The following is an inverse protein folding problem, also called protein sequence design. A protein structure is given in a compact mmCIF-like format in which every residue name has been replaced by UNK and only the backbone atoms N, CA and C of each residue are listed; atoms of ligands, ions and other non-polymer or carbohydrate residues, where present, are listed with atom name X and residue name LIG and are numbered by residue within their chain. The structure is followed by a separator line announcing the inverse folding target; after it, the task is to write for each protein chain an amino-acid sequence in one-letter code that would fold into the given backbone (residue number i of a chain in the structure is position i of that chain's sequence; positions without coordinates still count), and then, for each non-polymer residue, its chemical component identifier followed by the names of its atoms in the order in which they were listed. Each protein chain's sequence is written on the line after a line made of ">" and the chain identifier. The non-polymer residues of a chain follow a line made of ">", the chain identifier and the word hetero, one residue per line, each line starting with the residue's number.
data_IF_209574139720
#
_entry.id   IF_209574139720
#
_cell.length_a   1.000
_cell.length_b   1.000
_cell.length_c   1.000
_cell.angle_alpha   90.00
_cell.angle_beta   90.00
_cell.angle_gamma   90.00
#
_symmetry.space_group_name_H-M   'P 1'
#
loop_
_entity.id
_entity.type
_entity.pdbx_description
1 polymer ?
#
# COMPACT_ATOMS: atom_id res chain seq x y z
N UNK A 1 -78.12 -3.68 11.73
CA UNK A 1 -77.38 -4.37 10.87
C UNK A 1 -75.94 -3.80 10.95
N UNK A 2 -74.94 -3.69 11.04
CA UNK A 2 -73.61 -2.94 10.93
C UNK A 2 -72.75 -3.42 10.16
N UNK A 3 -71.95 -3.87 9.00
CA UNK A 3 -71.19 -4.49 8.47
C UNK A 3 -70.12 -4.10 9.03
N UNK A 4 -69.21 -4.57 9.41
CA UNK A 4 -67.41 -3.88 9.86
C UNK A 4 -67.21 -4.41 8.37
N UNK A 5 -66.46 -3.58 8.11
CA UNK A 5 -65.45 -4.11 7.18
C UNK A 5 -64.10 -3.64 7.52
N UNK A 6 -63.16 -5.11 7.81
CA UNK A 6 -62.00 -5.67 8.33
C UNK A 6 -61.11 -5.42 6.86
N UNK A 7 -60.10 -4.29 6.74
CA UNK A 7 -59.08 -3.88 6.23
C UNK A 7 -57.73 -4.73 6.56
N UNK A 8 -57.83 -5.70 6.00
CA UNK A 8 -56.65 -6.54 5.65
C UNK A 8 -55.44 -5.42 4.89
N UNK A 9 -54.09 -5.16 6.24
CA UNK A 9 -52.48 -4.01 5.45
C UNK A 9 -52.01 -5.62 5.23
N UNK A 10 -51.71 -5.73 3.89
CA UNK A 10 -50.68 -6.64 3.68
C UNK A 10 -49.41 -5.69 3.39
N UNK A 11 -48.75 -5.89 4.05
CA UNK A 11 -46.86 -5.21 4.25
C UNK A 11 -46.36 -6.23 3.43
N UNK A 12 -46.66 -5.58 2.27
CA UNK A 12 -44.92 -6.01 1.33
C UNK A 12 -43.65 -5.66 2.03
N UNK A 13 -43.10 -6.98 2.50
CA UNK A 13 -41.94 -7.19 2.73
C UNK A 13 -41.36 -7.11 1.25
N UNK A 14 -40.84 -5.51 0.48
CA UNK A 14 -39.60 -6.11 -0.17
C UNK A 14 -38.25 -6.25 0.42
N UNK A 15 -37.91 -7.31 0.01
CA UNK A 15 -36.61 -7.76 -0.02
C UNK A 15 -35.77 -6.27 -0.21
N UNK A 16 -34.91 -5.62 0.91
CA UNK A 16 -34.19 -5.21 0.51
C UNK A 16 -32.95 -5.66 -0.09
N UNK A 17 -32.58 -5.80 -1.12
CA UNK A 17 -31.64 -5.87 -2.45
C UNK A 17 -30.46 -5.27 -1.68
N UNK A 18 -29.66 -5.22 -0.39
CA UNK A 18 -28.41 -5.17 -0.37
C UNK A 18 -27.67 -5.50 -1.60
N UNK A 19 -27.57 -4.07 -2.25
CA UNK A 19 -26.42 -3.68 -3.11
C UNK A 19 -25.54 -2.72 -2.77
N UNK A 20 -24.39 -4.33 -2.25
CA UNK A 20 -23.49 -4.06 -2.17
C UNK A 20 -22.84 -2.46 -2.39
N UNK A 21 -22.63 -1.52 -2.17
CA UNK A 21 -21.93 -0.33 -2.55
C UNK A 21 -20.81 -0.42 -2.92
N UNK A 22 -20.43 -0.91 -4.03
CA UNK A 22 -18.90 -1.15 -4.51
C UNK A 22 -18.88 -0.14 -3.86
N UNK A 23 -17.42 0.19 -3.44
CA UNK A 23 -16.68 1.50 -2.90
C UNK A 23 -16.28 2.22 -1.89
N UNK A 24 -17.37 1.87 -0.94
CA UNK A 24 -16.69 2.18 0.33
C UNK A 24 -15.99 1.06 1.02
N UNK A 25 -14.26 1.36 1.00
CA UNK A 25 -13.75 0.22 2.23
C UNK A 25 -14.12 1.01 3.45
N UNK A 26 -14.74 -0.38 4.68
CA UNK A 26 -14.17 0.14 5.90
C UNK A 26 -12.76 -0.34 6.57
N UNK A 27 -12.63 0.89 7.68
CA UNK A 27 -11.61 0.77 8.18
C UNK A 27 -10.94 -0.35 8.90
N UNK A 28 -9.74 -0.96 8.77
CA UNK A 28 -9.48 -2.32 9.03
C UNK A 28 -8.61 -2.14 10.37
N UNK A 29 -8.57 -2.70 11.59
CA UNK A 29 -7.89 -3.02 12.56
C UNK A 29 -7.57 -4.37 12.77
N UNK A 30 -6.55 -4.87 13.53
CA UNK A 30 -5.83 -6.20 13.93
C UNK A 30 -6.72 -6.41 15.62
N UNK A 31 -7.01 -7.68 15.44
CA UNK A 31 -7.98 -8.11 16.74
C UNK A 31 -7.28 -9.69 17.05
N UNK A 32 -6.42 -10.07 17.71
CA UNK A 32 -5.36 -10.67 18.15
C UNK A 32 -4.66 -11.49 16.60
N UNK A 33 -5.04 -12.63 15.71
CA UNK A 33 -4.14 -13.10 15.21
C UNK A 33 -5.24 -12.58 13.39
N UNK A 34 -6.45 -11.82 13.86
CA UNK A 34 -6.77 -11.31 12.42
C UNK A 34 -7.35 -9.82 12.95
N UNK A 35 -7.62 -10.05 10.80
CA UNK A 35 -8.12 -8.35 10.32
C UNK A 35 -9.59 -8.18 10.44
N UNK A 36 -10.20 -6.95 11.45
CA UNK A 36 -11.39 -6.48 11.30
C UNK A 36 -11.79 -5.94 10.53
N UNK A 37 -12.94 -5.17 9.93
CA UNK A 37 -13.37 -4.24 9.89
C UNK A 37 -13.67 -3.24 11.08
N UNK A 38 -14.62 -2.02 10.61
CA UNK A 38 -15.19 -1.64 11.88
C UNK A 38 -16.69 -1.96 12.51
N UNK A 39 -17.14 -2.87 11.52
CA UNK A 39 -18.37 -3.43 12.27
C UNK A 39 -18.18 -4.94 13.14
N UNK A 40 -16.64 -5.47 13.20
CA UNK A 40 -16.31 -6.16 13.10
C UNK A 40 -16.47 -7.58 12.56
N UNK A 41 -16.42 -7.24 11.59
CA UNK A 41 -16.44 -8.57 10.45
C UNK A 41 -14.77 -8.75 10.17
N UNK A 42 -14.89 -10.31 10.11
CA UNK A 42 -13.31 -10.56 9.69
C UNK A 42 -13.16 -10.79 8.13
N UNK A 43 -11.97 -9.92 8.30
CA UNK A 43 -11.52 -9.36 6.79
C UNK A 43 -10.29 -10.60 5.86
N UNK A 44 -10.40 -11.21 5.01
CA UNK A 44 -9.30 -11.50 4.07
C UNK A 44 -9.18 -10.95 3.31
N UNK A 45 -7.47 -10.59 3.33
CA UNK A 45 -7.46 -9.51 1.89
C UNK A 45 -6.52 -10.67 1.21
N UNK A 46 -7.66 -10.48 -0.51
CA UNK A 46 -6.82 -10.95 -1.22
C UNK A 46 -7.10 -9.81 -2.97
N UNK A 47 -5.93 -9.50 -3.39
CA UNK A 47 -5.56 -8.74 -4.05
C UNK A 47 -4.09 -9.22 -5.14
N UNK A 48 -3.69 -8.33 -5.70
CA UNK A 48 -2.54 -8.36 -6.72
C UNK A 48 -1.98 -7.12 -5.83
N UNK A 49 0.07 -7.04 -6.75
CA UNK A 49 0.73 -6.11 -6.36
C UNK A 49 0.80 -5.90 -8.22
N UNK A 50 1.22 -4.31 -8.32
CA UNK A 50 1.71 -3.83 -9.28
C UNK A 50 2.68 -2.72 -8.95
N UNK A 51 3.38 -2.69 -9.92
CA UNK A 51 4.44 -1.20 -9.96
C UNK A 51 4.17 -0.57 -10.90
N UNK A 52 4.47 1.17 -10.86
CA UNK A 52 4.13 1.88 -11.75
C UNK A 52 5.04 2.27 -12.47
N UNK A 53 6.25 1.22 -13.12
CA UNK A 53 7.37 0.98 -14.19
C UNK A 53 6.77 1.24 -15.47
N UNK A 54 7.98 1.53 -16.37
CA UNK A 54 7.61 1.70 -17.49
C UNK A 54 7.63 -0.05 -18.05
N UNK A 55 8.98 -0.22 -18.00
CA UNK A 55 9.45 -1.61 -17.96
C UNK A 55 7.83 -2.89 -17.79
N UNK A 56 7.76 -2.98 -16.20
CA UNK A 56 6.90 -4.00 -16.01
C UNK A 56 5.52 -3.97 -16.57
N UNK A 57 5.06 -2.66 -16.76
CA UNK A 57 3.43 -2.42 -17.58
C UNK A 57 3.94 -2.80 -18.95
N UNK A 58 4.75 -3.17 -19.25
CA UNK A 58 4.97 -2.81 -21.34
C UNK A 58 5.13 -2.06 -21.88
N UNK A 59 5.27 -0.91 -21.40
CA UNK A 59 5.55 0.54 -21.60
C UNK A 59 3.66 0.88 -22.03
N UNK A 60 2.97 0.51 -21.51
CA UNK A 60 1.65 1.16 -21.94
C UNK A 60 1.39 1.79 -21.43
N UNK A 61 1.71 2.81 -20.93
CA UNK A 61 1.59 4.27 -20.18
C UNK A 61 2.80 5.59 -20.53
N UNK A 62 3.83 4.77 -20.70
CA UNK A 62 4.91 5.54 -21.26
C UNK A 62 6.22 4.73 -21.33
N UNK A 63 7.57 5.53 -22.01
CA UNK A 63 8.19 5.37 -21.75
C UNK A 63 9.51 5.59 -20.56
N UNK A 64 9.45 6.45 -19.50
CA UNK A 64 9.84 6.85 -18.71
C UNK A 64 9.17 7.06 -17.36
N UNK A 65 9.78 7.37 -16.00
CA UNK A 65 9.26 7.92 -15.31
C UNK A 65 9.45 9.27 -14.95
N UNK A 66 8.69 10.26 -15.91
CA UNK A 66 8.76 12.16 -15.94
C UNK A 66 7.56 12.49 -15.59
N UNK A 67 7.50 13.68 -15.12
CA UNK A 67 6.27 13.96 -15.04
C UNK A 67 5.21 14.15 -16.22
N UNK A 68 5.60 14.38 -17.78
CA UNK A 68 5.18 14.37 -18.43
C UNK A 68 4.29 12.68 -18.71
N UNK A 69 4.45 11.89 -17.83
CA UNK A 69 3.76 10.10 -17.79
C UNK A 69 3.13 10.29 -17.06
N UNK A 70 2.39 11.05 -15.52
CA UNK A 70 2.14 10.87 -14.37
C UNK A 70 0.61 10.43 -14.68
N UNK A 71 0.19 11.77 -15.43
CA UNK A 71 -1.32 11.25 -15.48
C UNK A 71 -1.68 10.27 -16.85
N UNK A 72 -0.76 9.95 -17.48
CA UNK A 72 -1.27 8.37 -17.99
C UNK A 72 -0.85 7.24 -17.26
N UNK A 73 -0.14 7.44 -16.52
CA UNK A 73 0.22 6.45 -15.81
C UNK A 73 -0.85 6.34 -14.64
N UNK A 74 -1.49 7.44 -14.15
CA UNK A 74 -2.96 7.34 -13.15
C UNK A 74 -3.51 6.73 -14.15
N UNK A 75 -3.76 7.39 -15.16
CA UNK A 75 -5.21 7.17 -15.89
C UNK A 75 -5.00 5.29 -16.37
N UNK A 76 -3.69 4.79 -16.66
CA UNK A 76 -3.69 3.63 -16.61
C UNK A 76 -4.17 2.46 -15.50
N UNK A 77 -3.76 2.99 -14.03
CA UNK A 77 -4.32 2.27 -13.05
C UNK A 77 -5.53 2.72 -12.61
N UNK A 78 -6.05 3.54 -13.08
CA UNK A 78 -7.49 3.41 -12.86
C UNK A 78 -8.41 2.84 -13.84
N UNK A 79 -8.27 2.23 -14.85
CA UNK A 79 -8.08 0.85 -15.95
C UNK A 79 -7.98 -0.08 -15.32
N UNK A 80 -6.97 -0.16 -14.70
CA UNK A 80 -6.63 -1.65 -14.01
C UNK A 80 -7.65 -1.78 -12.62
N UNK A 81 -7.79 -0.88 -11.88
CA UNK A 81 -9.06 -1.30 -10.43
C UNK A 81 -10.06 -1.36 -11.25
N UNK A 82 -10.61 -0.56 -12.09
CA UNK A 82 -11.91 -0.81 -13.20
C UNK A 82 -12.01 -2.28 -13.31
N UNK A 83 -11.26 -3.06 -13.82
CA UNK A 83 -10.61 -4.27 -14.49
C UNK A 83 -10.70 -5.48 -13.10
N UNK A 84 -10.40 -4.93 -12.04
CA UNK A 84 -9.93 -5.73 -10.54
C UNK A 84 -11.39 -5.91 -9.85
N UNK A 85 -11.96 -4.89 -10.01
CA UNK A 85 -13.51 -4.97 -9.39
C UNK A 85 -14.72 -5.12 -10.38
N UNK A 86 -14.53 -5.62 -11.42
CA UNK A 86 -15.74 -6.10 -12.38
C UNK A 86 -16.07 -7.55 -12.13
N UNK A 87 -17.27 -8.00 -11.47
CA UNK A 87 -17.46 -9.27 -11.33
C UNK A 87 -17.73 -10.17 -12.44
N UNK A 88 -17.99 -9.86 -14.08
CA UNK A 88 -17.62 -10.35 -14.81
C UNK A 88 -15.86 -11.01 -15.27
N UNK A 89 -15.11 -10.39 -14.39
CA UNK A 89 -13.72 -10.93 -14.88
C UNK A 89 -13.27 -11.83 -13.54
N UNK A 90 -14.20 -12.21 -12.26
CA UNK A 90 -14.39 -13.06 -11.56
C UNK A 90 -12.36 -12.97 -10.75
N UNK A 91 -11.98 -11.64 -10.41
CA UNK A 91 -11.11 -11.77 -9.94
C UNK A 91 -10.92 -11.53 -8.02
N UNK A 92 -12.48 -10.77 -8.20
CA UNK A 92 -12.89 -10.43 -6.91
C UNK A 92 -11.65 -10.12 -5.84
N UNK A 93 -10.67 -9.14 -6.15
CA UNK A 93 -9.76 -8.30 -5.48
C UNK A 93 -10.13 -7.61 -4.28
N UNK A 94 -9.62 -7.58 -3.01
CA UNK A 94 -10.60 -6.17 -2.60
C UNK A 94 -9.11 -5.65 -1.45
N UNK A 95 -7.63 -5.93 -2.45
CA UNK A 95 -6.45 -5.19 -1.62
C UNK A 95 -5.80 -5.16 -2.89
N UNK A 96 -5.05 -3.62 -3.27
CA UNK A 96 -3.63 -3.38 -4.10
C UNK A 96 -2.47 -2.94 -3.32
N UNK A 97 -1.43 -3.82 -3.08
CA UNK A 97 -0.50 -3.74 -3.39
C UNK A 97 1.08 -2.39 -4.05
N UNK A 98 0.64 -1.53 -3.77
CA UNK A 98 1.26 -0.14 -4.30
C UNK A 98 3.06 -0.29 -3.94
N UNK A 99 3.95 -0.58 -4.86
CA UNK A 99 5.37 -0.06 -5.05
C UNK A 99 5.10 1.51 -5.28
N UNK A 100 6.44 1.66 -4.77
CA UNK A 100 6.88 3.21 -4.77
C UNK A 100 8.36 2.73 -5.70
N UNK A 101 7.63 2.76 -6.84
CA UNK A 101 8.97 2.20 -7.85
C UNK A 101 10.16 2.99 -8.60
N UNK A 102 11.43 3.02 -8.30
CA UNK A 102 12.57 3.13 -8.18
C UNK A 102 12.90 4.26 -9.54
N UNK A 103 12.24 4.19 -10.34
CA UNK A 103 12.43 4.78 -11.55
C UNK A 103 11.98 6.28 -11.37
N UNK A 104 11.25 6.10 -10.17
CA UNK A 104 10.89 8.15 -10.03
C UNK A 104 11.07 7.81 -9.04
N UNK A 105 11.72 7.89 -7.77
CA UNK A 105 12.13 8.62 -6.40
C UNK A 105 13.66 7.71 -6.67
N UNK A 106 14.42 7.72 -7.73
CA UNK A 106 15.93 7.94 -7.86
C UNK A 106 16.08 8.93 -8.60
N UNK A 107 17.12 9.98 -8.01
CA UNK A 107 17.64 11.04 -8.94
C UNK A 107 18.47 10.19 -10.46
N UNK A 108 18.23 10.66 -11.39
CA UNK A 108 18.30 9.94 -12.73
C UNK A 108 19.57 10.56 -13.21
N UNK A 109 20.31 11.97 -12.35
CA UNK A 109 21.60 12.01 -12.58
C UNK A 109 22.86 11.43 -11.72
N UNK A 110 21.83 10.73 -10.67
CA UNK A 110 23.05 9.78 -10.42
C UNK A 110 23.72 8.66 -10.85
N UNK A 111 24.85 8.79 -11.00
CA UNK A 111 25.36 7.27 -10.64
C UNK A 111 25.22 6.14 -9.52
N UNK A 112 24.82 5.00 -9.93
CA UNK A 112 24.82 3.48 -9.26
C UNK A 112 26.32 3.67 -8.31
N UNK A 113 26.22 3.14 -7.17
CA UNK A 113 27.56 3.15 -6.42
C UNK A 113 27.27 2.05 -5.56
N UNK A 114 28.75 1.70 -4.70
CA UNK A 114 28.52 0.29 -3.73
C UNK A 114 28.12 -1.41 -4.78
N UNK A 115 27.78 -2.00 -3.92
CA UNK A 115 28.27 -3.11 -4.27
C UNK A 115 26.99 -3.99 -4.54
N UNK A 116 25.76 -3.22 -4.27
CA UNK A 116 24.39 -3.86 -4.58
C UNK A 116 24.08 -3.84 -5.91
N UNK A 117 23.67 -4.05 -6.64
CA UNK A 117 22.43 -4.38 -8.00
C UNK A 117 21.30 -4.30 -7.76
N UNK A 118 20.62 -3.69 -8.98
CA UNK A 118 19.37 -3.62 -9.35
C UNK A 118 18.40 -2.81 -8.35
N UNK A 119 17.33 -3.09 -7.93
CA UNK A 119 16.48 -2.59 -6.88
C UNK A 119 17.22 -2.20 -5.52
N UNK A 120 17.63 -3.53 -5.13
CA UNK A 120 18.52 -3.59 -4.18
C UNK A 120 19.35 -2.27 -3.64
N UNK A 121 20.17 -1.95 -4.50
CA UNK A 121 21.16 -0.38 -5.16
C UNK A 121 19.88 1.12 -4.18
N UNK A 122 20.45 1.29 -3.18
CA UNK A 122 19.08 2.85 -2.66
C UNK A 122 20.40 3.92 -3.15
N UNK A 123 21.66 3.61 -4.06
CA UNK A 123 23.03 4.69 -3.69
C UNK A 123 22.22 6.22 -4.89
N UNK A 124 21.08 6.03 -5.76
CA UNK A 124 20.32 6.75 -6.14
C UNK A 124 19.20 7.39 -5.38
N UNK A 125 18.87 6.76 -4.52
CA UNK A 125 17.32 7.76 -4.05
C UNK A 125 17.18 9.01 -3.55
N UNK A 126 16.43 9.15 -3.76
CA UNK A 126 16.44 11.04 -3.88
C UNK A 126 14.73 11.18 -2.88
N UNK A 127 15.14 11.70 -1.77
CA UNK A 127 14.40 12.00 -0.76
C UNK A 127 12.70 12.75 -1.17
N UNK A 128 14.02 13.83 -1.90
CA UNK A 128 12.85 14.88 -2.60
C UNK A 128 12.01 14.48 -3.80
N UNK A 129 12.73 14.28 -4.42
CA UNK A 129 12.04 12.94 -5.33
C UNK A 129 11.07 11.89 -5.15
N UNK A 130 10.69 11.04 -3.68
CA UNK A 130 9.85 10.47 -3.69
C UNK A 130 8.55 11.30 -2.90
N UNK A 131 9.08 12.42 -2.41
CA UNK A 131 8.37 13.42 -1.40
C UNK A 131 7.33 14.03 -2.55
N UNK A 132 8.07 14.56 -3.86
CA UNK A 132 7.39 15.01 -5.18
C UNK A 132 6.23 13.77 -5.58
N UNK A 133 6.61 12.49 -5.92
CA UNK A 133 6.14 11.88 -6.52
C UNK A 133 5.01 10.72 -5.72
N UNK A 134 5.14 10.92 -4.48
CA UNK A 134 4.55 10.89 -3.53
C UNK A 134 3.06 11.49 -3.53
N UNK A 135 3.11 12.59 -3.51
CA UNK A 135 1.69 13.79 -4.25
C UNK A 135 1.12 13.50 -5.33
N UNK A 136 2.12 13.51 -6.21
CA UNK A 136 1.92 14.12 -7.45
C UNK A 136 1.29 12.60 -8.33
N UNK A 137 1.92 11.37 -8.27
CA UNK A 137 1.68 9.91 -8.47
C UNK A 137 1.09 9.13 -7.63
N UNK A 138 1.45 8.34 -6.31
CA UNK A 138 1.48 7.48 -5.73
C UNK A 138 -0.05 7.63 -4.37
N UNK A 139 0.05 8.58 -4.21
CA UNK A 139 -1.34 8.86 -3.83
C UNK A 139 -2.59 9.13 -4.35
N UNK A 140 -2.69 9.56 -5.52
CA UNK A 140 -3.50 9.81 -7.26
C UNK A 140 -4.04 8.17 -6.74
N UNK A 141 -2.59 7.05 -7.56
CA UNK A 141 -3.22 5.93 -7.44
C UNK A 141 -3.87 5.37 -6.68
N UNK A 142 -2.69 5.44 -5.27
CA UNK A 142 -3.73 5.16 -4.15
C UNK A 142 -5.10 5.49 -4.00
N UNK A 143 -5.81 6.58 -4.52
CA UNK A 143 -7.09 7.20 -4.19
C UNK A 143 -7.87 6.82 -5.13
N UNK A 144 -7.77 6.43 -6.10
CA UNK A 144 -7.94 5.20 -7.66
C UNK A 144 -8.52 4.07 -7.24
N UNK A 145 -7.95 3.38 -6.56
CA UNK A 145 -7.87 2.12 -5.51
C UNK A 145 -8.52 2.42 -4.94
N UNK A 146 -8.78 3.03 -3.81
CA UNK A 146 -10.04 3.42 -2.36
C UNK A 146 -11.44 3.43 -3.56
N UNK A 147 -11.28 4.57 -4.85
CA UNK A 147 -12.52 4.85 -4.89
C UNK A 147 -13.46 3.48 -5.82
N UNK A 148 -12.24 2.52 -6.50
CA UNK A 148 -12.94 1.37 -7.14
C UNK A 148 -13.30 0.37 -5.48
N UNK A 149 -13.29 0.00 -4.40
CA UNK A 149 -13.25 -0.49 -3.04
C UNK A 149 -11.74 -1.16 -2.74
N UNK A 150 -10.63 -0.84 -2.95
CA UNK A 150 -9.53 -1.42 -2.72
C UNK A 150 -8.89 -1.26 -1.65
N UNK A 151 -8.17 -2.17 -0.41
CA UNK A 151 -7.54 -1.27 0.09
C UNK A 151 -6.21 -0.87 0.07
N UNK A 152 -5.32 -0.59 0.04
CA UNK A 152 -3.89 -0.33 -0.16
C UNK A 152 -3.12 -0.72 0.83
N UNK A 153 -1.67 -1.07 0.18
CA UNK A 153 -0.35 -1.38 1.18
C UNK A 153 0.51 -0.60 0.06
N UNK A 154 0.90 0.23 0.79
CA UNK A 154 2.43 0.95 0.62
C UNK A 154 3.69 0.03 0.89
N UNK A 155 4.11 -0.36 -0.18
CA UNK A 155 5.82 -0.90 0.29
C UNK A 155 7.11 0.46 -0.37
N UNK A 156 8.38 -0.18 0.11
CA UNK A 156 9.25 1.01 0.07
C UNK A 156 9.64 1.01 -1.57
N UNK A 157 10.28 1.98 -1.99
CA UNK A 157 11.35 1.15 -3.33
C UNK A 157 11.95 0.81 -3.47
N UNK A 158 11.95 -0.31 -4.24
CA UNK A 158 13.20 -1.50 -4.38
C UNK A 158 13.19 -2.60 -3.79
N UNK A 159 13.83 -3.28 -3.67
CA UNK A 159 14.08 -4.70 -2.75
C UNK A 159 14.81 -4.59 -1.43
N UNK A 160 15.21 -5.26 -0.90
CA UNK A 160 16.20 -5.64 0.19
C UNK A 160 16.82 -6.01 -0.35
N UNK A 161 18.42 -5.28 0.00
CA UNK A 161 19.66 -5.99 0.06
C UNK A 161 19.39 -7.18 0.67
N UNK A 162 20.28 -8.94 -0.16
CA UNK A 162 20.59 -9.91 0.58
C UNK A 162 20.73 -10.02 2.23
N UNK A 163 21.80 -9.53 2.78
CA UNK A 163 21.95 -9.17 3.98
C UNK A 163 22.11 -7.88 4.75
N UNK A 164 21.31 -7.19 5.37
CA UNK A 164 20.54 -6.59 6.24
C UNK A 164 21.71 -6.76 7.86
N UNK A 165 21.85 -5.57 8.31
CA UNK A 165 22.59 -5.79 9.39
C UNK A 165 21.79 -4.11 10.43
N UNK A 166 21.77 -4.62 11.50
CA UNK A 166 21.45 -3.50 12.19
C UNK A 166 21.72 -2.16 12.08
N UNK A 167 21.59 -1.09 12.05
CA UNK A 167 22.45 0.25 11.72
C UNK A 167 22.67 0.27 10.52
N UNK A 168 22.88 -0.41 9.71
CA UNK A 168 23.03 -0.16 8.25
C UNK A 168 22.56 0.64 7.42
N UNK A 169 23.37 1.06 6.22
CA UNK A 169 22.69 2.14 5.41
C UNK A 169 21.31 2.11 4.91
N UNK A 170 20.91 0.59 4.79
CA UNK A 170 19.41 0.24 4.10
C UNK A 170 18.63 0.30 5.71
N UNK A 171 18.46 0.40 6.87
CA UNK A 171 17.48 0.49 7.78
C UNK A 171 17.49 2.01 7.59
N UNK A 172 18.50 3.04 7.84
CA UNK A 172 18.39 4.16 7.96
C UNK A 172 18.13 4.78 6.08
N UNK A 173 17.75 3.81 5.42
CA UNK A 173 16.99 4.52 3.70
C UNK A 173 15.33 4.28 4.10
N UNK A 174 15.02 3.19 5.31
CA UNK A 174 13.89 2.58 5.14
C UNK A 174 13.20 3.76 6.33
N UNK A 175 14.25 4.09 6.98
CA UNK A 175 13.51 5.20 7.87
C UNK A 175 12.98 6.97 7.02
N UNK A 176 14.24 7.11 6.62
CA UNK A 176 13.70 8.27 5.75
C UNK A 176 12.62 7.82 4.72
N UNK A 177 12.42 6.92 3.56
CA UNK A 177 11.22 6.87 3.03
C UNK A 177 9.60 6.72 4.19
N UNK A 178 10.23 6.08 5.19
CA UNK A 178 8.71 5.65 6.13
C UNK A 178 8.47 7.12 6.64
N UNK A 179 9.59 8.15 7.34
CA UNK A 179 9.39 9.30 7.88
C UNK A 179 8.33 10.47 6.87
N UNK A 180 9.00 10.30 5.22
CA UNK A 180 8.32 11.01 4.56
C UNK A 180 6.68 10.51 4.37
N UNK A 181 6.95 9.01 3.82
CA UNK A 181 5.67 8.41 3.97
C UNK A 181 4.36 8.76 4.66
N UNK A 182 4.78 7.87 5.93
CA UNK A 182 3.79 8.47 6.85
C UNK A 182 4.00 9.90 7.92
N UNK A 183 4.48 10.48 7.39
CA UNK A 183 3.98 12.19 8.10
C UNK A 183 3.10 12.86 7.03
N UNK A 184 2.88 12.48 5.78
CA UNK A 184 2.17 12.87 4.67
C UNK A 184 0.58 12.84 5.25
N UNK A 185 0.07 13.69 5.38
CA UNK A 185 -1.86 13.81 5.95
C UNK A 185 -2.45 13.37 5.44
N UNK A 186 -2.62 13.51 4.48
CA UNK A 186 -3.45 12.16 3.46
C UNK A 186 -3.11 10.44 3.53
N UNK A 187 -2.09 10.33 3.62
CA UNK A 187 -1.77 8.49 4.58
C UNK A 187 -2.34 8.50 5.88
N UNK A 188 -2.05 9.59 6.78
CA UNK A 188 -2.39 9.54 8.36
C UNK A 188 -4.15 9.75 8.25
N UNK A 189 -4.57 10.45 7.54
CA UNK A 189 -5.91 10.29 7.52
C UNK A 189 -6.80 8.97 6.72
N UNK A 190 -6.03 8.07 5.92
CA UNK A 190 -6.58 6.82 5.60
C UNK A 190 -5.80 6.22 5.94
N UNK A 191 -5.39 5.96 7.20
CA UNK A 191 -4.98 5.13 7.80
C UNK A 191 -5.59 3.48 8.22
N UNK A 192 -6.34 3.91 8.50
CA UNK A 192 -7.21 2.66 8.30
C UNK A 192 -7.63 1.50 7.07
N UNK A 193 -7.50 2.90 5.88
CA UNK A 193 -7.52 2.06 4.55
C UNK A 193 -6.18 1.81 3.96
N UNK A 194 -5.72 2.47 4.02
CA UNK A 194 -3.85 2.21 3.76
C UNK A 194 -2.88 1.75 4.85
N UNK A 195 -1.84 0.94 4.51
CA UNK A 195 -1.31 0.08 5.22
C UNK A 195 -0.22 0.17 4.58
N UNK A 196 0.88 0.13 5.65
CA UNK A 196 2.66 0.61 5.57
C UNK A 196 3.11 -1.10 5.47
N UNK A 197 3.81 -1.37 4.33
CA UNK A 197 4.74 -2.54 4.58
C UNK A 197 6.52 -1.68 4.67
N UNK A 198 6.47 -2.50 5.41
CA UNK A 198 8.26 -1.63 5.97
C UNK A 198 9.23 -2.15 4.77
N UNK A 199 9.10 -3.57 4.70
CA UNK A 199 10.34 -3.72 3.23
C UNK A 199 9.88 -4.68 2.30
N UNK A 200 10.54 -5.11 1.04
CA UNK A 200 10.13 -5.84 0.40
C UNK A 200 11.33 -6.80 0.18
N UNK A 201 10.96 -7.98 0.26
CA UNK A 201 11.49 -9.53 0.91
C UNK A 201 13.18 -9.70 1.67
N UNK A 202 12.96 -9.12 3.20
CA UNK A 202 14.15 -8.96 3.52
C UNK A 202 14.57 -10.94 3.44
N UNK A 203 15.75 -11.20 3.34
CA UNK A 203 16.41 -12.64 3.42
C UNK A 203 16.90 -12.91 4.63
N UNK A 204 18.16 -12.34 5.08
CA UNK A 204 18.94 -12.35 5.85
C UNK A 204 19.06 -11.05 6.99
N UNK A 205 18.57 -11.33 7.98
CA UNK A 205 18.63 -9.94 9.52
C UNK A 205 19.82 -10.59 10.35
N UNK A 206 20.80 -9.69 10.25
CA UNK A 206 22.07 -9.81 11.46
C UNK A 206 21.86 -8.77 12.59
N UNK A 207 22.12 -9.03 13.55
CA UNK A 207 22.97 -7.93 14.51
C UNK A 207 23.54 -7.25 14.06
N UNK A 208 24.07 -6.09 15.18
CA UNK A 208 24.89 -4.81 14.33
C UNK A 208 25.97 -5.30 14.43
N UNK A 209 26.21 -6.58 14.80
CA UNK A 209 28.07 -6.99 14.96
C UNK A 209 28.04 -8.33 13.60
N UNK A 210 26.82 -7.92 13.05
CA UNK A 210 26.70 -9.21 11.73
C UNK A 210 26.26 -10.40 12.18
N UNK A 211 26.28 -11.13 13.24
CA UNK A 211 25.37 -12.13 13.38
C UNK A 211 23.96 -12.55 13.60
N UNK A 212 23.61 -13.67 13.45
CA UNK A 212 22.47 -14.53 13.35
C UNK A 212 22.06 -14.13 15.22
N UNK A 213 20.74 -13.58 14.96
CA UNK A 213 20.32 -13.69 16.97
C UNK A 213 18.84 -13.26 16.66
N UNK A 214 18.23 -14.20 17.51
CA UNK A 214 16.26 -14.23 17.65
C UNK A 214 15.59 -12.33 17.48
N UNK A 215 16.37 -12.03 18.41
CA UNK A 215 16.05 -10.33 18.40
C UNK A 215 16.01 -9.61 17.07
N UNK A 216 17.07 -10.19 15.87
CA UNK A 216 17.79 -9.28 15.23
C UNK A 216 16.55 -8.29 14.22
N UNK A 217 15.52 -9.22 13.82
CA UNK A 217 14.58 -8.55 13.19
C UNK A 217 13.41 -7.64 13.52
N UNK A 218 13.38 -7.43 14.88
CA UNK A 218 12.67 -6.66 15.71
C UNK A 218 13.78 -5.47 16.10
N UNK A 219 15.49 -5.98 16.24
CA UNK A 219 16.33 -4.49 16.57
C UNK A 219 16.27 -3.74 14.71
N UNK A 220 16.22 -4.19 13.79
CA UNK A 220 15.87 -4.04 12.49
C UNK A 220 14.75 -3.25 12.13
N UNK A 221 13.42 -3.65 12.69
CA UNK A 221 12.48 -2.90 12.31
C UNK A 221 11.47 -2.03 13.16
N UNK A 222 12.06 -2.29 14.24
CA UNK A 222 11.54 -1.29 15.78
C UNK A 222 12.06 0.18 15.47
N UNK A 223 12.90 0.33 15.17
CA UNK A 223 13.06 1.96 14.86
C UNK A 223 12.67 2.58 13.90
N UNK A 224 11.85 1.43 12.88
CA UNK A 224 11.62 2.05 11.56
C UNK A 224 10.15 2.43 11.78
N UNK A 225 9.60 1.24 12.84
CA UNK A 225 7.95 1.03 13.18
C UNK A 225 7.89 2.73 14.23
N UNK A 226 8.78 2.73 15.23
CA UNK A 226 8.97 4.33 15.79
C UNK A 226 8.92 5.47 14.91
N UNK A 227 9.62 5.66 14.10
CA UNK A 227 9.29 6.62 13.27
C UNK A 227 7.94 7.12 12.58
N UNK A 228 7.33 6.16 12.15
CA UNK A 228 6.32 5.51 11.26
C UNK A 228 5.04 6.86 12.76
N UNK A 229 4.98 5.72 13.77
CA UNK A 229 4.36 5.89 15.03
C UNK A 229 4.53 7.09 15.88
N UNK A 230 5.66 7.79 15.50
CA UNK A 230 5.94 9.17 16.09
C UNK A 230 5.46 10.33 14.84
N UNK A 231 5.21 10.03 13.78
CA UNK A 231 4.52 10.33 12.63
C UNK A 231 2.89 10.76 12.92
N UNK A 232 2.93 10.10 14.11
CA UNK A 232 0.89 9.80 13.94
C UNK A 232 0.04 8.80 13.28
N UNK A 233 0.98 8.31 12.48
CA UNK A 233 0.25 6.80 11.53
C UNK A 233 -0.14 6.07 12.34
N UNK A 234 -1.41 5.63 12.37
CA UNK A 234 -2.02 4.90 13.16
C UNK A 234 -2.80 3.01 12.55
N UNK A 235 -2.50 3.31 11.65
CA UNK A 235 -2.82 1.66 10.62
C UNK A 235 -2.12 0.85 11.20
N UNK A 236 -2.31 -0.03 10.36
CA UNK A 236 -1.67 -1.32 9.60
C UNK A 236 0.30 -1.34 9.35
N UNK A 237 0.75 -1.72 10.17
CA UNK A 237 2.03 -1.91 9.53
C UNK A 237 2.43 -3.80 9.81
N UNK A 238 2.62 -3.91 8.30
CA UNK A 238 3.29 -5.32 8.06
C UNK A 238 4.62 -5.41 8.10
N UNK A 239 5.03 -6.52 8.93
CA UNK A 239 6.36 -6.65 9.02
C UNK A 239 6.65 -7.98 8.01
N UNK A 240 7.95 -7.75 7.27
CA UNK A 240 7.62 -9.23 6.11
C UNK A 240 8.62 -10.00 6.88
N UNK A 241 8.11 -11.35 7.24
CA UNK A 241 8.80 -12.27 7.61
C UNK A 241 9.29 -13.35 6.91
#
# INVERSE_FOLDING_TARGET
>A
MKKRFLAILAAVLLPSCLFAQFGVVSPLHVNGNQLNDAYGNKVVLHGVMDTPSPYFNKYRWGYSCTDNNISACISYYDKIFGALQNPAKGTYCNIFRLHLEPGWTNDPNKKSTGSDTGEANISRFSASRLQKYLDALYLPIAQKAINHGLYVVIRPPGVCPKDLKVGDAYQNYLKTVWNIVSSNSWVKNNSGIVSLELANEPVHIYNRYGQSSATAMRDYFQPVVDVIRKNGFKGIIWIPG
#
